data_IF_670975442184
#
_entry.id   IF_670975442184
#
_cell.length_a   1.000
_cell.length_b   1.000
_cell.length_c   1.000
_cell.angle_alpha   90.00
_cell.angle_beta   90.00
_cell.angle_gamma   90.00
#
_symmetry.space_group_name_H-M   'P 1'
#
loop_
_entity.id
_entity.type
_entity.pdbx_description
1 polymer ?
#
# COMPACT_ATOMS: atom_id res chain seq x y z
N UNK A 1 11.60 -31.96 11.49
CA UNK A 1 10.75 -31.83 10.96
C UNK A 1 10.76 -30.47 10.50
N UNK A 2 10.79 -29.66 9.19
CA UNK A 2 10.96 -28.43 9.03
C UNK A 2 9.79 -27.67 7.75
N UNK A 3 9.42 -26.55 7.86
CA UNK A 3 8.37 -25.71 7.27
C UNK A 3 9.30 -24.54 6.46
N UNK A 4 8.89 -25.09 4.95
CA UNK A 4 9.76 -24.22 4.19
C UNK A 4 8.35 -23.31 3.27
N UNK A 5 8.38 -22.16 3.04
CA UNK A 5 7.50 -20.98 2.65
C UNK A 5 8.63 -20.82 1.65
N UNK A 6 8.24 -21.05 0.37
CA UNK A 6 8.58 -20.67 -0.92
C UNK A 6 8.87 -18.95 -1.32
N UNK A 7 9.95 -18.69 -1.85
CA UNK A 7 9.64 -17.69 -2.07
C UNK A 7 9.01 -16.46 -3.65
N UNK A 8 8.60 -17.54 -4.30
CA UNK A 8 7.53 -17.53 -5.06
C UNK A 8 6.14 -16.89 -4.91
N UNK A 9 5.69 -17.41 -3.68
CA UNK A 9 5.00 -16.90 -2.59
C UNK A 9 4.92 -15.27 -2.03
N UNK A 10 6.46 -15.34 -1.66
CA UNK A 10 6.67 -14.16 -0.72
C UNK A 10 6.93 -12.96 -2.05
N UNK A 11 6.43 -11.33 -1.51
CA UNK A 11 6.59 -10.79 -2.64
C UNK A 11 7.43 -9.67 -1.74
N UNK A 12 7.55 -9.63 -0.85
CA UNK A 12 8.10 -7.66 -0.08
C UNK A 12 8.37 -8.70 1.52
N UNK A 13 9.89 -8.15 2.14
CA UNK A 13 10.26 -8.33 3.57
C UNK A 13 9.66 -6.40 3.95
N UNK A 14 8.75 -6.09 4.88
CA UNK A 14 8.60 -5.00 5.69
C UNK A 14 9.90 -5.61 7.20
N UNK A 15 10.42 -4.42 7.47
CA UNK A 15 10.96 -4.72 8.53
C UNK A 15 10.31 -3.10 9.38
N UNK A 16 9.64 -3.39 10.55
CA UNK A 16 8.83 -2.59 10.92
C UNK A 16 9.03 -2.69 12.27
N UNK A 17 9.38 -1.38 12.67
CA UNK A 17 9.91 -0.37 13.87
C UNK A 17 9.47 1.06 14.23
N UNK A 18 9.22 1.84 13.38
CA UNK A 18 8.61 2.95 13.33
C UNK A 18 6.79 2.73 13.17
N UNK A 19 6.14 3.29 13.86
CA UNK A 19 4.15 3.38 13.55
C UNK A 19 4.11 3.90 12.04
N UNK A 20 2.75 3.90 11.72
CA UNK A 20 2.82 4.65 10.27
C UNK A 20 2.90 6.13 10.18
N UNK A 21 4.53 6.35 9.33
CA UNK A 21 5.04 7.09 8.71
C UNK A 21 4.14 7.86 8.64
N UNK A 22 3.46 9.00 9.45
CA UNK A 22 2.67 10.22 8.99
C UNK A 22 2.56 11.13 7.86
N UNK A 23 2.53 10.61 6.54
CA UNK A 23 2.45 10.82 5.39
C UNK A 23 1.91 12.40 5.42
N UNK A 24 2.86 13.86 5.33
CA UNK A 24 2.64 14.53 5.46
C UNK A 24 2.63 15.47 4.33
N UNK A 25 1.25 15.16 3.93
CA UNK A 25 0.95 16.13 3.14
C UNK A 25 1.07 17.56 2.72
N UNK A 26 1.85 18.03 1.80
CA UNK A 26 1.95 19.30 1.43
C UNK A 26 0.53 19.79 0.46
N UNK A 27 -0.24 20.49 0.93
CA UNK A 27 -1.49 20.58 -0.18
C UNK A 27 -1.07 21.07 -0.95
N UNK A 28 -1.38 20.15 -2.46
CA UNK A 28 -0.82 21.14 -3.77
C UNK A 28 -2.15 22.31 -3.33
N UNK A 29 -1.46 23.68 -3.82
CA UNK A 29 -2.28 24.86 -3.49
C UNK A 29 -3.50 25.05 -3.90
N UNK A 30 -4.49 24.81 -3.55
CA UNK A 30 -5.91 24.86 -3.81
C UNK A 30 -5.64 26.76 -4.46
N UNK A 31 -5.09 27.53 -4.25
CA UNK A 31 -4.83 28.86 -4.41
C UNK A 31 -4.53 29.05 -5.91
N UNK A 32 -3.97 28.18 -6.89
CA UNK A 32 -3.86 28.43 -8.76
C UNK A 32 -4.89 28.02 -8.87
N UNK A 33 -5.81 26.63 -8.48
CA UNK A 33 -7.24 26.55 -9.24
C UNK A 33 -7.88 27.87 -9.30
N UNK A 34 -8.28 28.57 -7.90
CA UNK A 34 -8.56 29.38 -7.91
C UNK A 34 -8.80 30.62 -8.51
N UNK A 35 -7.48 31.03 -8.72
CA UNK A 35 -7.11 31.76 -9.91
C UNK A 35 -7.55 31.94 -10.90
N UNK A 36 -7.59 30.91 -11.72
CA UNK A 36 -7.57 30.49 -13.38
C UNK A 36 -9.65 30.81 -13.32
N UNK A 37 -9.83 30.12 -12.15
CA UNK A 37 -11.46 29.95 -12.19
C UNK A 37 -11.74 31.42 -12.35
N UNK A 38 -11.60 32.72 -11.21
CA UNK A 38 -11.83 33.68 -11.59
C UNK A 38 -11.93 34.45 -12.49
N UNK A 39 -10.41 34.45 -13.14
CA UNK A 39 -10.18 34.93 -14.42
C UNK A 39 -11.05 34.41 -15.46
N UNK A 40 -11.48 33.39 -15.64
CA UNK A 40 -12.43 32.82 -16.54
C UNK A 40 -13.83 33.28 -16.07
N UNK A 41 -14.08 33.72 -15.16
CA UNK A 41 -15.65 33.95 -14.93
C UNK A 41 -15.37 35.48 -15.37
N UNK A 42 -14.50 36.62 -15.27
CA UNK A 42 -14.02 37.86 -15.48
C UNK A 42 -14.02 37.76 -17.07
N UNK A 43 -13.78 37.22 -17.66
CA UNK A 43 -13.89 37.13 -19.13
C UNK A 43 -15.23 37.35 -19.80
N UNK A 44 -15.79 35.42 -19.27
CA UNK A 44 -17.06 35.64 -19.69
C UNK A 44 -18.13 36.81 -19.03
N UNK A 45 -18.11 37.61 -18.27
CA UNK A 45 -18.98 38.75 -18.17
C UNK A 45 -18.66 39.94 -18.91
N UNK A 46 -17.17 40.11 -19.29
CA UNK A 46 -16.72 41.15 -20.24
C UNK A 46 -17.60 41.40 -21.64
N UNK A 47 -17.99 40.00 -21.90
CA UNK A 47 -18.26 39.47 -23.33
C UNK A 47 -19.87 40.13 -23.59
N UNK A 48 -20.40 40.40 -22.60
CA UNK A 48 -22.20 40.08 -22.78
C UNK A 48 -22.56 41.37 -22.40
N UNK A 49 -22.90 42.62 -23.24
CA UNK A 49 -23.86 43.50 -23.73
C UNK A 49 -25.34 43.03 -24.38
N UNK A 50 -25.52 41.70 -25.11
CA UNK A 50 -26.48 41.71 -25.56
C UNK A 50 -27.62 40.37 -25.85
N UNK A 51 -27.86 40.10 -24.63
CA UNK A 51 -28.51 39.00 -24.95
C UNK A 51 -29.36 38.30 -23.71
N UNK A 52 -30.64 38.53 -23.87
CA UNK A 52 -31.87 38.55 -22.97
C UNK A 52 -31.25 37.34 -21.49
N UNK A 53 -31.58 38.09 -20.42
CA UNK A 53 -30.80 38.05 -18.81
C UNK A 53 -31.32 37.06 -18.76
N UNK A 54 -32.45 35.86 -18.89
CA UNK A 54 -32.58 34.10 -19.09
C UNK A 54 -31.64 33.44 -19.70
N UNK A 55 -31.41 33.85 -21.06
CA UNK A 55 -30.84 32.60 -21.88
C UNK A 55 -29.42 32.87 -21.70
N UNK A 56 -28.51 34.20 -21.25
CA UNK A 56 -27.63 34.50 -20.93
C UNK A 56 -27.37 33.46 -18.90
N UNK A 57 -28.14 33.36 -18.23
CA UNK A 57 -27.79 32.64 -17.25
C UNK A 57 -27.63 31.42 -17.63
N UNK A 58 -28.96 30.66 -18.38
CA UNK A 58 -28.10 29.56 -19.06
C UNK A 58 -27.30 28.92 -19.50
N UNK A 59 -26.65 30.14 -20.16
CA UNK A 59 -25.23 29.49 -21.06
C UNK A 59 -24.15 29.31 -19.95
N UNK A 60 -24.40 30.53 -19.04
CA UNK A 60 -23.32 30.72 -17.86
C UNK A 60 -23.26 29.53 -16.90
N UNK A 61 -24.65 28.91 -16.60
CA UNK A 61 -24.40 28.19 -15.49
C UNK A 61 -24.15 26.31 -16.55
N UNK A 62 -25.03 26.53 -18.01
CA UNK A 62 -24.47 25.73 -18.47
C UNK A 62 -22.67 25.29 -18.88
N UNK A 63 -22.14 26.74 -19.14
CA UNK A 63 -20.59 26.55 -19.55
C UNK A 63 -19.53 26.02 -17.87
N UNK A 64 -20.45 26.64 -16.78
CA UNK A 64 -19.61 26.17 -15.51
C UNK A 64 -19.78 24.64 -15.02
N UNK A 65 -20.87 24.15 -15.41
CA UNK A 65 -21.60 22.85 -15.25
C UNK A 65 -20.51 21.70 -16.03
N UNK A 66 -20.27 22.66 -17.03
CA UNK A 66 -19.35 21.69 -18.50
C UNK A 66 -18.11 21.74 -17.78
N UNK A 67 -17.26 23.11 -17.20
CA UNK A 67 -16.48 22.97 -16.89
C UNK A 67 -15.86 21.86 -15.84
N UNK A 68 -16.74 21.98 -14.84
CA UNK A 68 -17.04 21.15 -13.32
C UNK A 68 -16.76 19.69 -13.83
N UNK A 69 -17.80 19.67 -14.79
CA UNK A 69 -17.75 18.01 -14.75
C UNK A 69 -16.60 17.65 -15.66
N UNK A 70 -15.71 18.44 -16.56
CA UNK A 70 -14.60 17.82 -17.73
C UNK A 70 -13.36 18.05 -16.53
N UNK A 71 -13.04 19.36 -15.25
CA UNK A 71 -12.23 19.79 -15.30
C UNK A 71 -11.82 18.47 -13.58
N UNK A 72 -13.09 18.43 -13.03
CA UNK A 72 -13.11 17.35 -11.80
C UNK A 72 -12.56 15.78 -11.96
N UNK A 73 -12.97 15.18 -13.45
CA UNK A 73 -12.20 13.96 -13.33
C UNK A 73 -10.91 14.11 -14.60
N UNK A 74 -10.66 14.82 -15.03
CA UNK A 74 -9.00 15.13 -15.46
C UNK A 74 -8.62 15.54 -14.06
N UNK A 75 -8.53 16.19 -13.24
CA UNK A 75 -8.22 16.63 -12.07
C UNK A 75 -8.18 15.46 -11.36
N UNK A 76 -8.74 14.26 -11.30
CA UNK A 76 -8.72 12.98 -10.32
C UNK A 76 -7.59 12.11 -11.13
N UNK A 77 -7.90 11.97 -12.73
CA UNK A 77 -7.01 11.46 -13.40
C UNK A 77 -5.94 11.75 -12.78
N UNK A 78 -5.26 13.05 -13.60
CA UNK A 78 -4.14 13.53 -13.31
C UNK A 78 -3.14 12.89 -11.43
N UNK A 79 -4.26 13.04 -10.71
CA UNK A 79 -3.95 12.75 -9.28
C UNK A 79 -3.55 11.68 -9.50
N UNK A 80 -4.25 10.42 -9.55
CA UNK A 80 -3.98 8.79 -9.83
C UNK A 80 -2.80 8.66 -10.31
N UNK A 81 -2.79 9.26 -11.80
CA UNK A 81 -1.72 9.00 -12.69
C UNK A 81 -0.15 9.59 -11.53
N UNK A 82 -0.01 10.41 -11.10
CA UNK A 82 1.22 11.46 -10.25
C UNK A 82 1.30 10.56 -9.16
N UNK A 83 0.31 9.95 -8.43
CA UNK A 83 0.22 8.88 -7.22
C UNK A 83 0.76 7.60 -7.95
N UNK A 84 0.39 7.37 -9.00
CA UNK A 84 1.36 5.85 -9.54
C UNK A 84 2.52 6.01 -9.42
N UNK A 85 2.87 7.24 -10.19
CA UNK A 85 4.34 7.34 -10.33
C UNK A 85 4.69 7.57 -9.62
N UNK A 86 4.81 8.24 -8.68
CA UNK A 86 5.44 8.70 -7.31
C UNK A 86 5.59 6.94 -6.60
N UNK A 87 4.39 6.26 -6.71
CA UNK A 87 4.76 5.08 -6.25
C UNK A 87 5.43 4.28 -6.72
N UNK A 88 5.82 4.49 -8.24
CA UNK A 88 6.58 3.64 -9.18
C UNK A 88 8.21 4.00 -8.89
N UNK A 89 8.73 5.17 -8.62
CA UNK A 89 9.93 6.05 -8.57
C UNK A 89 10.06 5.27 -6.95
N UNK A 90 9.25 5.28 -5.74
CA UNK A 90 9.60 4.94 -4.61
C UNK A 90 10.04 3.60 -4.34
N UNK A 91 9.03 2.54 -5.37
CA UNK A 91 9.48 1.45 -5.49
C UNK A 91 11.07 1.02 -6.31
N UNK A 92 11.39 1.69 -7.06
CA UNK A 92 13.29 1.69 -7.58
C UNK A 92 14.30 2.45 -6.74
N UNK A 93 13.77 3.32 -6.02
CA UNK A 93 15.06 4.15 -5.16
C UNK A 93 15.37 3.04 -3.80
N UNK A 94 14.00 1.87 -3.23
CA UNK A 94 14.85 1.09 -2.19
C UNK A 94 15.09 -0.14 -3.00
N UNK A 95 16.35 -0.42 -2.86
CA UNK A 95 16.46 -1.87 -3.23
C UNK A 95 15.34 -2.89 -3.08
N UNK A 96 14.83 -3.09 -3.83
CA UNK A 96 13.65 -4.22 -3.70
C UNK A 96 14.90 -5.56 -2.89
N UNK A 97 14.89 -5.78 -1.63
CA UNK A 97 15.22 -7.26 -0.66
C UNK A 97 13.83 -8.05 -1.48
N UNK A 98 14.17 -8.94 -2.47
CA UNK A 98 12.98 -10.09 -2.87
C UNK A 98 13.49 -11.31 -2.08
N UNK A 99 12.67 -11.17 -1.34
CA UNK A 99 12.56 -13.11 -0.41
C UNK A 99 12.70 -13.86 -1.33
N UNK A 100 13.60 -14.83 -1.71
CA UNK A 100 13.65 -16.22 -1.97
C UNK A 100 13.04 -17.51 -0.97
N UNK A 101 12.65 -17.23 0.09
CA UNK A 101 12.12 -18.19 0.85
C UNK A 101 12.48 -18.17 2.54
N UNK A 102 11.61 -18.69 3.10
CA UNK A 102 11.30 -18.65 4.60
C UNK A 102 11.69 -20.11 4.81
N UNK A 103 12.49 -21.07 5.94
CA UNK A 103 12.31 -21.56 6.28
C UNK A 103 12.48 -22.11 7.79
N UNK A 104 11.67 -22.22 8.47
CA UNK A 104 11.39 -23.21 10.02
C UNK A 104 12.29 -24.11 10.34
N UNK A 105 12.70 -24.29 11.38
CA UNK A 105 13.47 -25.57 11.83
C UNK A 105 12.93 -25.57 13.29
N UNK A 106 13.19 -26.40 14.65
CA UNK A 106 12.47 -26.61 15.47
C UNK A 106 13.47 -25.14 16.21
N UNK A 107 14.96 -25.00 16.05
CA UNK A 107 15.53 -24.13 17.08
C UNK A 107 15.61 -22.74 16.02
N UNK A 108 15.53 -22.27 14.89
CA UNK A 108 15.89 -21.06 14.37
C UNK A 108 15.13 -21.32 13.09
N UNK A 109 14.44 -19.83 12.46
CA UNK A 109 13.81 -19.45 11.06
C UNK A 109 14.93 -18.51 10.22
N UNK A 110 15.55 -19.68 9.17
CA UNK A 110 16.08 -18.88 8.14
C UNK A 110 15.24 -17.79 6.99
N UNK A 111 15.88 -16.48 6.48
CA UNK A 111 14.69 -15.94 5.94
C UNK A 111 15.64 -15.89 4.75
N UNK A 112 15.73 -16.32 3.46
CA UNK A 112 16.84 -15.90 2.40
C UNK A 112 16.11 -14.78 1.80
N UNK A 113 16.98 -13.78 1.33
CA UNK A 113 16.27 -12.51 0.45
C UNK A 113 17.74 -12.22 -0.68
N UNK A 114 17.50 -12.25 -1.92
CA UNK A 114 18.27 -11.58 -2.80
C UNK A 114 18.21 -10.28 -2.95
N UNK A 115 19.45 -9.15 -2.80
CA UNK A 115 19.92 -8.15 -3.09
C UNK A 115 20.93 -8.07 -4.22
N UNK A 116 20.15 -7.60 -5.85
CA UNK A 116 20.77 -7.75 -6.85
C UNK A 116 21.40 -9.03 -6.99
N UNK A 117 22.78 -9.31 -7.06
CA UNK A 117 23.02 -10.49 -7.71
C UNK A 117 23.65 -10.93 -6.44
N UNK A 118 23.26 -10.66 -5.54
CA UNK A 118 24.01 -11.28 -3.75
C UNK A 118 22.72 -12.20 -3.27
N UNK A 119 22.71 -13.17 -2.83
CA UNK A 119 21.97 -14.08 -1.49
C UNK A 119 22.34 -13.95 -0.56
N UNK A 120 21.40 -13.46 0.54
CA UNK A 120 22.01 -13.22 1.76
C UNK A 120 20.32 -13.86 2.63
N UNK A 121 21.57 -15.00 3.49
CA UNK A 121 20.17 -16.36 4.71
C UNK A 121 20.64 -14.81 5.89
N UNK A 122 19.35 -14.63 6.39
CA UNK A 122 19.50 -14.03 8.02
C UNK A 122 18.72 -15.23 8.48
N UNK A 123 19.95 -15.22 9.27
CA UNK A 123 19.15 -17.00 10.76
C UNK A 123 18.28 -15.92 12.23
N UNK A 124 17.69 -16.10 12.33
CA UNK A 124 16.93 -16.04 13.33
C UNK A 124 16.81 -17.08 14.55
N UNK A 125 17.31 -17.07 15.63
CA UNK A 125 16.80 -18.09 16.25
C UNK A 125 15.56 -17.68 17.12
N UNK A 126 15.12 -18.90 17.63
CA UNK A 126 13.46 -19.07 18.03
C UNK A 126 12.81 -18.29 19.49
N UNK A 127 14.39 -18.43 20.20
CA UNK A 127 14.27 -17.63 21.44
C UNK A 127 14.08 -16.03 20.95
N UNK A 128 14.48 -15.85 19.70
CA UNK A 128 14.15 -14.09 19.49
C UNK A 128 12.68 -13.83 18.79
N UNK A 129 12.02 -15.03 18.93
CA UNK A 129 10.66 -15.29 18.10
C UNK A 129 9.45 -15.47 19.23
N UNK A 130 8.95 -14.34 19.25
CA UNK A 130 7.89 -13.74 20.25
C UNK A 130 6.62 -15.12 19.63
N UNK A 131 6.02 -14.54 18.36
CA UNK A 131 4.94 -15.18 18.13
C UNK A 131 4.86 -14.72 16.14
N UNK A 132 3.90 -16.10 15.97
CA UNK A 132 4.21 -15.95 14.40
C UNK A 132 2.34 -16.08 14.12
N UNK A 133 1.98 -14.67 13.10
CA UNK A 133 0.26 -14.94 12.92
C UNK A 133 0.45 -14.28 12.04
N UNK A 134 -0.98 -14.67 11.38
CA UNK A 134 -1.44 -13.92 9.92
C UNK A 134 -1.83 -12.05 10.33
N UNK A 135 -1.99 -11.95 8.84
CA UNK A 135 -2.20 -10.20 8.70
C UNK A 135 -2.49 -9.82 7.49
N UNK A 136 -3.82 -8.54 8.10
CA UNK A 136 -4.10 -7.71 6.28
C UNK A 136 -4.01 -6.86 7.14
N UNK A 137 -3.63 -5.67 6.11
CA UNK A 137 -3.52 -4.77 5.99
C UNK A 137 -4.65 -3.96 5.14
N UNK A 138 -5.74 -3.05 5.49
CA UNK A 138 -6.29 -2.59 4.51
C UNK A 138 -6.29 -1.58 4.41
N UNK A 139 -6.37 -0.49 3.45
CA UNK A 139 -5.89 0.75 2.85
C UNK A 139 -7.81 1.41 2.48
N UNK A 140 -7.36 3.00 2.79
CA UNK A 140 -8.72 3.89 2.50
C UNK A 140 -9.78 3.30 1.72
N UNK A 141 -9.44 2.69 0.62
CA UNK A 141 -10.52 2.20 -0.68
C UNK A 141 -10.65 0.71 -0.90
N UNK A 142 -9.31 0.20 -0.77
CA UNK A 142 -8.96 -1.44 -0.62
C UNK A 142 -8.06 -2.09 0.08
N UNK A 143 -8.32 -3.61 0.74
CA UNK A 143 -7.45 -4.25 1.27
C UNK A 143 -6.06 -3.84 0.60
N UNK A 144 -4.75 -4.02 0.41
CA UNK A 144 -3.40 -3.65 0.04
C UNK A 144 -2.97 -5.07 0.11
N UNK A 145 -2.21 -5.15 1.76
CA UNK A 145 -1.43 -6.37 1.79
C UNK A 145 -1.96 -7.62 2.55
N UNK A 146 -1.46 -8.68 2.66
CA UNK A 146 -1.94 -9.85 3.16
C UNK A 146 -1.00 -10.86 3.31
N UNK A 147 -0.97 -11.26 4.26
CA UNK A 147 0.20 -12.79 4.49
C UNK A 147 0.45 -13.18 5.96
N UNK A 148 1.44 -12.93 6.46
CA UNK A 148 2.02 -13.81 7.78
C UNK A 148 3.17 -12.93 7.98
N UNK A 149 3.24 -12.60 9.70
CA UNK A 149 3.94 -12.02 10.29
C UNK A 149 4.59 -12.73 11.68
N UNK A 150 6.15 -12.61 11.41
CA UNK A 150 6.97 -12.75 12.70
C UNK A 150 7.44 -11.61 13.59
N UNK A 151 6.68 -11.66 14.96
CA UNK A 151 6.83 -11.06 15.90
C UNK A 151 8.36 -11.02 16.56
N UNK A 152 9.36 -10.45 16.60
CA UNK A 152 10.41 -10.65 17.32
C UNK A 152 10.53 -10.48 19.33
N UNK A 153 10.94 -11.08 20.05
CA UNK A 153 11.00 -10.53 21.11
C UNK A 153 11.31 -9.24 21.57
N UNK A 154 12.19 -8.73 20.74
CA UNK A 154 12.46 -7.10 20.93
C UNK A 154 11.82 -6.10 20.29
N UNK A 155 10.69 -6.75 19.58
CA UNK A 155 8.99 -6.12 19.36
C UNK A 155 9.40 -5.74 17.92
N UNK A 156 9.95 -5.96 17.44
CA UNK A 156 10.00 -5.77 15.61
C UNK A 156 9.34 -6.67 15.42
N UNK A 157 8.81 -5.94 13.83
CA UNK A 157 7.89 -7.07 13.18
C UNK A 157 8.47 -7.38 11.37
N UNK A 158 8.30 -8.33 11.41
CA UNK A 158 8.84 -9.09 9.80
C UNK A 158 7.62 -9.39 9.39
N UNK A 159 7.32 -8.57 8.30
CA UNK A 159 6.03 -9.18 7.47
C UNK A 159 6.14 -9.54 6.02
N UNK A 160 5.59 -10.44 5.83
CA UNK A 160 6.06 -11.36 4.44
C UNK A 160 4.15 -11.21 3.71
N UNK A 161 4.66 -10.37 2.50
CA UNK A 161 3.00 -10.48 1.73
C UNK A 161 2.74 -12.15 0.88
N UNK A 162 1.88 -12.55 0.99
CA UNK A 162 1.93 -13.30 -0.35
C UNK A 162 0.71 -13.12 -0.98
N UNK A 163 1.46 -13.54 -2.23
CA UNK A 163 0.77 -13.52 -3.85
C UNK A 163 0.43 -14.82 -4.04
N UNK A 164 -1.12 -14.59 -3.62
CA UNK A 164 -2.33 -15.44 -3.47
C UNK A 164 -3.56 -15.66 -3.61
N UNK A 165 -4.67 -16.10 -4.79
CA UNK A 165 -6.26 -15.39 -4.22
C UNK A 165 -6.46 -15.86 -2.30
N UNK A 166 -7.77 -14.86 -2.73
CA UNK A 166 -8.02 -14.91 -1.18
C UNK A 166 -8.43 -16.45 -0.32
N UNK A 167 -8.38 -17.58 -0.79
CA UNK A 167 -9.08 -18.90 -0.35
C UNK A 167 -7.97 -19.36 -0.03
N UNK A 168 -7.03 -20.05 -1.35
CA UNK A 168 -5.79 -20.38 -0.85
C UNK A 168 -4.89 -19.66 -0.19
N UNK A 169 -4.85 -18.19 0.02
CA UNK A 169 -3.96 -17.77 1.39
C UNK A 169 -4.58 -18.44 2.60
N UNK A 170 -5.83 -18.03 2.57
CA UNK A 170 -6.20 -18.45 4.39
C UNK A 170 -6.43 -19.98 4.51
N UNK A 171 -6.46 -21.20 3.65
CA UNK A 171 -6.00 -22.34 3.80
C UNK A 171 -4.53 -22.48 4.00
N UNK A 172 -3.85 -21.81 3.04
CA UNK A 172 -2.19 -21.85 3.31
C UNK A 172 -1.92 -21.37 5.10
N UNK A 173 -2.22 -20.12 4.87
CA UNK A 173 -1.79 -19.46 6.00
C UNK A 173 -2.33 -20.65 7.65
N UNK A 174 -3.39 -20.86 7.65
CA UNK A 174 -4.17 -22.44 8.45
C UNK A 174 -3.27 -23.21 9.14
N UNK A 175 -2.49 -23.72 7.57
CA UNK A 175 -1.87 -25.13 7.22
C UNK A 175 -0.23 -24.52 8.00
N UNK A 176 0.21 -23.59 6.98
CA UNK A 176 1.40 -22.94 8.00
C UNK A 176 1.36 -22.87 9.08
N UNK A 177 0.37 -21.80 9.95
CA UNK A 177 0.34 -22.19 11.54
C UNK A 177 0.22 -23.45 12.30
N UNK A 178 -0.70 -24.26 12.22
CA UNK A 178 -0.53 -25.25 12.18
C UNK A 178 0.78 -26.14 12.43
N UNK A 179 1.31 -26.20 11.07
CA UNK A 179 2.49 -26.89 10.77
C UNK A 179 3.59 -25.93 11.77
N UNK A 180 3.62 -24.57 12.12
CA UNK A 180 4.59 -23.99 12.84
C UNK A 180 4.44 -24.38 14.38
N UNK A 181 3.02 -24.41 14.91
CA UNK A 181 2.75 -25.00 16.07
C UNK A 181 3.22 -26.62 16.35
N UNK A 182 3.42 -27.17 15.58
CA UNK A 182 4.08 -29.12 15.52
C UNK A 182 5.31 -28.74 15.66
N UNK A 183 6.28 -28.00 15.23
CA UNK A 183 7.52 -27.75 15.56
C UNK A 183 7.95 -26.95 16.67
N UNK A 184 7.27 -26.34 17.29
CA UNK A 184 6.76 -25.56 18.81
C UNK A 184 6.80 -23.98 18.52
N UNK A 185 6.86 -23.52 17.64
CA UNK A 185 6.54 -22.00 17.46
C UNK A 185 5.23 -21.68 17.91
N UNK A 186 5.36 -20.36 18.52
CA UNK A 186 4.09 -19.88 19.25
C UNK A 186 3.84 -19.12 17.92
N UNK A 187 1.96 -19.36 17.83
CA UNK A 187 1.22 -18.84 16.88
C UNK A 187 0.50 -17.78 17.03
N UNK A 188 -0.13 -17.04 16.56
CA UNK A 188 -0.93 -15.90 17.31
C UNK A 188 -2.11 -15.29 16.50
N UNK A 189 -3.13 -14.90 17.27
CA UNK A 189 -4.06 -14.30 16.67
C UNK A 189 -3.92 -13.27 15.32
N UNK A 190 -4.59 -13.84 14.02
CA UNK A 190 -4.75 -12.68 13.10
C UNK A 190 -5.01 -11.07 13.63
N UNK A 191 -3.96 -10.28 12.73
CA UNK A 191 -3.74 -9.08 12.68
C UNK A 191 -4.42 -8.28 11.73
N UNK A 192 -5.04 -7.49 12.54
CA UNK A 192 -5.28 -6.13 11.41
C UNK A 192 -4.71 -5.09 11.36
N UNK A 193 -4.22 -4.13 10.58
CA UNK A 193 -3.44 -2.68 10.43
C UNK A 193 -4.12 -2.11 9.46
N UNK A 194 -4.06 -0.73 10.23
CA UNK A 194 -4.78 0.09 9.19
C UNK A 194 -3.94 0.83 9.00
N UNK A 195 -4.33 1.49 7.36
CA UNK A 195 -3.40 2.65 7.07
C UNK A 195 -3.17 3.74 7.58
#
# INVERSE_FOLDING_TARGET
MSVLVSGSNIVELYKGGEGPKKYSYKPFTLFQVGHFLVMVVTMMMSSVRLINSRTLLLIVWGSILFLVLVLLPAGVIIFFVEMSEKKKKLAEESPVEKVLGVSFQKEWCSIEVSKGSVVMAYMLPRSGIKSISAYTQSGWFWVRDRGFMIECSDGKQLRFILRMNKFERLKFIDELLLSLESIGYSTGKARAFQV
#
